data_IF_943863383073
#
_entry.id   IF_943863383073
#
_cell.length_a   1.000
_cell.length_b   1.000
_cell.length_c   1.000
_cell.angle_alpha   90.00
_cell.angle_beta   90.00
_cell.angle_gamma   90.00
#
_symmetry.space_group_name_H-M   'P 1'
#
loop_
_entity.id
_entity.type
_entity.pdbx_description
1 polymer ?
#
# COMPACT_ATOMS: atom_id res chain seq x y z
N UNK A 1 -33.68 -3.55 6.31
CA UNK A 1 -34.38 -4.71 6.61
C UNK A 1 -32.93 -5.89 7.26
N UNK A 2 -33.55 -6.20 8.16
CA UNK A 2 -31.89 -7.37 9.41
C UNK A 2 -32.25 -8.56 9.03
N UNK A 3 -31.12 -9.38 8.57
CA UNK A 3 -31.72 -10.52 7.88
C UNK A 3 -30.56 -11.51 9.20
N UNK A 4 -31.11 -12.26 10.42
CA UNK A 4 -30.15 -12.86 10.83
C UNK A 4 -30.31 -14.76 10.55
N UNK A 5 -28.80 -15.35 10.25
CA UNK A 5 -28.70 -16.80 9.61
C UNK A 5 -27.70 -17.55 10.35
N UNK A 6 -28.04 -19.22 9.99
CA UNK A 6 -27.27 -19.72 10.88
C UNK A 6 -27.06 -20.67 9.45
N UNK A 7 -27.06 -20.82 8.51
CA UNK A 7 -26.92 -21.72 7.20
C UNK A 7 -26.67 -20.88 6.14
N UNK A 8 -25.98 -21.20 5.35
CA UNK A 8 -25.43 -20.84 3.95
C UNK A 8 -26.41 -19.88 3.25
N UNK A 9 -26.14 -18.90 2.52
CA UNK A 9 -26.82 -17.90 1.93
C UNK A 9 -26.57 -17.28 0.85
N UNK A 10 -27.26 -17.34 0.01
CA UNK A 10 -27.10 -16.40 -1.09
C UNK A 10 -28.34 -15.72 -1.15
N UNK A 11 -27.86 -14.39 -1.18
CA UNK A 11 -29.15 -13.13 -1.29
C UNK A 11 -29.09 -12.16 -2.51
N UNK A 12 -29.62 -11.82 -3.71
CA UNK A 12 -29.99 -11.16 -4.60
C UNK A 12 -30.95 -10.00 -4.32
N UNK A 13 -30.82 -8.70 -4.09
CA UNK A 13 -31.78 -7.77 -3.61
C UNK A 13 -31.18 -6.15 -3.60
N UNK A 14 -32.11 -5.23 -4.21
CA UNK A 14 -32.35 -3.81 -4.21
C UNK A 14 -32.77 -3.07 -3.11
N UNK A 15 -32.81 -3.23 -2.17
CA UNK A 15 -33.30 -2.58 -0.57
C UNK A 15 -31.93 -2.75 0.58
N UNK A 16 -31.55 -1.76 1.14
CA UNK A 16 -30.61 -1.86 2.37
C UNK A 16 -30.46 -2.86 3.32
N UNK A 17 -29.51 -3.38 3.33
CA UNK A 17 -29.79 -4.43 4.77
C UNK A 17 -28.91 -4.46 5.78
N UNK A 18 -28.88 -5.10 7.32
CA UNK A 18 -28.02 -5.31 7.53
C UNK A 18 -28.39 -6.82 8.03
N UNK A 19 -27.10 -7.47 7.81
CA UNK A 19 -27.41 -9.15 7.71
C UNK A 19 -25.86 -9.48 9.02
N UNK A 20 -26.65 -10.64 9.90
CA UNK A 20 -25.91 -10.96 11.12
C UNK A 20 -25.72 -12.58 10.86
N UNK A 21 -24.65 -12.99 9.89
CA UNK A 21 -24.56 -14.41 9.94
C UNK A 21 -23.14 -14.88 10.34
N UNK A 22 -23.30 -16.68 10.53
CA UNK A 22 -22.37 -17.18 11.45
C UNK A 22 -21.89 -18.51 10.09
N UNK A 23 -21.78 -18.91 8.85
CA UNK A 23 -22.29 -19.55 8.00
C UNK A 23 -22.19 -18.50 6.20
N UNK A 24 -21.51 -19.05 5.41
CA UNK A 24 -20.87 -18.62 4.47
C UNK A 24 -21.68 -18.04 3.63
N UNK A 25 -21.33 -17.20 2.89
CA UNK A 25 -22.10 -15.89 2.24
C UNK A 25 -22.06 -15.53 0.64
N UNK A 26 -23.03 -15.64 0.48
CA UNK A 26 -22.93 -14.76 -1.63
C UNK A 26 -23.94 -14.01 -1.08
N UNK A 27 -23.77 -12.75 -1.36
CA UNK A 27 -24.52 -11.00 -1.73
C UNK A 27 -24.40 -10.54 -3.09
N UNK A 28 -25.21 -10.48 -3.78
CA UNK A 28 -25.48 -9.53 -4.93
C UNK A 28 -26.32 -8.76 -4.61
N UNK A 29 -25.99 -7.29 -4.44
CA UNK A 29 -26.83 -5.96 -4.30
C UNK A 29 -26.18 -4.34 -4.72
N UNK A 30 -27.40 -3.47 -4.84
CA UNK A 30 -27.22 -2.53 -5.11
C UNK A 30 -27.63 -1.25 -4.61
N UNK A 31 -27.74 -1.37 -3.11
CA UNK A 31 -27.73 -0.67 -1.85
C UNK A 31 -27.30 -0.90 -0.52
N UNK A 32 -26.91 -0.11 -0.04
CA UNK A 32 -26.20 0.29 0.84
C UNK A 32 -26.33 -1.31 2.08
N UNK A 33 -25.14 -2.11 2.59
CA UNK A 33 -25.17 -2.84 3.17
C UNK A 33 -24.33 -2.54 4.31
N UNK A 34 -25.05 -3.11 5.85
CA UNK A 34 -23.87 -3.23 6.95
C UNK A 34 -23.69 -5.11 6.97
N UNK A 35 -22.45 -5.49 7.10
CA UNK A 35 -22.72 -7.08 7.88
C UNK A 35 -21.78 -7.50 8.60
N UNK A 36 -21.90 -8.65 8.99
CA UNK A 36 -21.02 -8.90 10.50
C UNK A 36 -21.09 -10.45 9.87
N UNK A 37 -20.37 -10.81 9.95
CA UNK A 37 -19.76 -12.75 9.40
C UNK A 37 -19.09 -13.66 10.12
N UNK A 38 -18.84 -14.46 10.50
CA UNK A 38 -17.71 -15.25 10.98
C UNK A 38 -17.20 -16.33 10.10
N UNK A 39 -17.66 -16.23 9.11
CA UNK A 39 -17.09 -17.48 7.74
C UNK A 39 -17.09 -16.65 5.94
N UNK A 40 -17.18 -17.36 5.32
CA UNK A 40 -16.28 -16.92 4.51
C UNK A 40 -17.60 -16.27 3.67
N UNK A 41 -16.69 -15.13 2.83
CA UNK A 41 -17.97 -14.05 2.11
C UNK A 41 -17.46 -13.86 0.75
N UNK A 42 -18.49 -14.04 -0.42
CA UNK A 42 -18.16 -13.52 -1.90
C UNK A 42 -19.20 -12.13 -1.63
N UNK A 43 -19.04 -11.01 -2.02
CA UNK A 43 -19.74 -9.76 -2.17
C UNK A 43 -19.53 -8.96 -3.82
N UNK A 44 -20.70 -8.66 -4.37
CA UNK A 44 -20.63 -7.91 -5.36
C UNK A 44 -21.53 -6.62 -5.17
N UNK A 45 -21.15 -5.29 -5.07
CA UNK A 45 -22.05 -4.61 -5.03
C UNK A 45 -21.74 -3.12 -5.16
N UNK A 46 -22.68 -2.46 -5.66
CA UNK A 46 -22.71 -0.93 -6.33
C UNK A 46 -22.70 0.29 -5.37
N UNK A 47 -22.76 -0.10 -3.77
CA UNK A 47 -23.24 0.11 -2.88
C UNK A 47 -22.46 0.91 -1.53
N UNK A 48 -22.58 1.80 -0.84
CA UNK A 48 -21.86 1.35 0.35
C UNK A 48 -22.18 0.46 0.83
N UNK A 49 -20.48 -0.16 1.81
CA UNK A 49 -20.60 -0.87 2.75
C UNK A 49 -19.24 -0.94 3.70
N UNK A 50 -20.35 -1.25 5.37
CA UNK A 50 -19.31 -1.24 6.30
C UNK A 50 -19.61 -3.36 6.42
N UNK A 51 -18.56 -3.57 6.58
CA UNK A 51 -18.27 -4.87 6.88
C UNK A 51 -17.28 -5.57 7.89
N UNK A 52 -17.50 -6.60 8.82
CA UNK A 52 -16.89 -7.38 9.86
C UNK A 52 -17.08 -8.21 9.82
N UNK A 53 -15.96 -9.20 9.22
CA UNK A 53 -15.95 -10.49 9.42
C UNK A 53 -14.59 -10.98 10.24
N UNK A 54 -14.65 -12.31 10.28
CA UNK A 54 -13.51 -12.88 11.13
C UNK A 54 -13.08 -13.87 10.18
N UNK A 55 -12.94 -13.66 9.11
CA UNK A 55 -12.93 -15.25 7.84
C UNK A 55 -12.40 -14.50 6.53
N UNK A 56 -12.03 -15.36 5.58
CA UNK A 56 -11.74 -14.96 4.35
C UNK A 56 -12.94 -13.95 3.48
N UNK A 57 -12.58 -13.11 2.58
CA UNK A 57 -13.29 -11.98 2.19
C UNK A 57 -13.03 -12.07 0.33
N UNK A 58 -13.96 -11.92 -0.54
CA UNK A 58 -13.72 -11.89 -2.01
C UNK A 58 -14.65 -10.59 -2.18
N UNK A 59 -14.50 -9.10 -2.37
CA UNK A 59 -14.89 -8.25 -2.53
C UNK A 59 -15.09 -7.32 -3.62
N UNK A 60 -16.55 -7.24 -4.57
CA UNK A 60 -16.07 -6.44 -6.05
C UNK A 60 -17.07 -5.20 -5.77
N UNK A 61 -16.91 -3.61 -5.37
CA UNK A 61 -17.47 -2.74 -5.07
C UNK A 61 -17.27 -1.34 -5.78
N UNK A 62 -18.11 -1.14 -6.70
CA UNK A 62 -18.17 0.22 -7.40
C UNK A 62 -18.29 1.73 -6.41
N UNK A 63 -18.21 1.54 -5.01
CA UNK A 63 -18.46 2.60 -4.11
C UNK A 63 -17.88 2.36 -2.78
N UNK A 64 -17.85 2.96 -1.59
CA UNK A 64 -17.44 3.07 -0.28
C UNK A 64 -17.58 2.48 0.54
N UNK A 65 -15.97 1.73 0.96
CA UNK A 65 -16.17 0.87 1.73
C UNK A 65 -15.15 0.78 3.07
N UNK A 66 -15.75 0.28 3.81
CA UNK A 66 -15.50 0.45 5.62
C UNK A 66 -15.41 -1.20 6.11
N UNK A 67 -14.20 -1.72 6.20
CA UNK A 67 -13.94 -3.29 6.21
C UNK A 67 -13.15 -3.21 7.46
N UNK A 68 -13.56 -4.18 8.31
CA UNK A 68 -12.65 -4.86 9.14
C UNK A 68 -12.21 -6.54 9.49
N UNK A 69 -11.15 -6.49 8.98
CA UNK A 69 -11.21 -8.27 9.07
C UNK A 69 -10.23 -9.04 9.82
N UNK A 70 -10.18 -10.26 9.88
CA UNK A 70 -9.09 -10.79 11.06
C UNK A 70 -8.35 -11.69 9.99
N UNK A 71 -8.86 -12.09 9.06
CA UNK A 71 -8.18 -13.16 7.36
C UNK A 71 -7.98 -12.42 6.51
N UNK A 72 -7.84 -13.15 5.47
CA UNK A 72 -7.28 -13.01 4.09
C UNK A 72 -8.40 -12.17 3.45
N UNK A 73 -8.24 -10.96 2.58
CA UNK A 73 -9.30 -10.43 1.64
C UNK A 73 -8.58 -10.31 0.40
N UNK A 74 -8.95 -10.49 -0.11
CA UNK A 74 -9.40 -9.74 -1.92
C UNK A 74 -10.26 -9.27 -2.43
N UNK A 75 -9.60 -7.59 -2.17
CA UNK A 75 -10.73 -6.64 -3.29
C UNK A 75 -10.10 -5.79 -3.99
N UNK A 76 -11.61 -5.92 -5.35
CA UNK A 76 -11.79 -4.89 -5.88
C UNK A 76 -12.48 -3.64 -5.87
N UNK A 77 -12.25 -2.46 -5.60
CA UNK A 77 -12.80 -1.19 -5.39
C UNK A 77 -12.38 0.09 -6.28
N UNK A 78 -13.25 0.58 -6.72
CA UNK A 78 -13.30 1.71 -7.52
C UNK A 78 -13.38 3.35 -6.91
N UNK A 79 -14.33 3.17 -5.39
CA UNK A 79 -14.05 4.67 -5.04
C UNK A 79 -13.38 4.60 -3.78
N UNK A 80 -13.52 5.19 -2.24
CA UNK A 80 -12.73 5.57 -1.27
C UNK A 80 -12.91 4.15 0.22
N UNK A 81 -11.45 3.45 0.44
CA UNK A 81 -11.76 2.38 1.16
C UNK A 81 -10.90 2.53 2.52
N UNK A 82 -11.68 2.35 3.17
CA UNK A 82 -10.30 2.39 5.01
C UNK A 82 -11.22 0.72 4.91
N UNK A 83 -9.47 0.25 5.81
CA UNK A 83 -9.62 -1.35 5.80
C UNK A 83 -8.91 -1.37 6.89
N UNK A 84 -9.10 -1.95 8.05
CA UNK A 84 -8.43 -2.57 9.28
C UNK A 84 -8.38 -4.48 8.75
N UNK A 85 -7.37 -4.69 8.63
CA UNK A 85 -6.94 -6.23 8.72
C UNK A 85 -5.91 -7.26 9.71
N UNK A 86 -6.01 -8.19 9.65
CA UNK A 86 -4.77 -8.89 10.56
C UNK A 86 -3.69 -9.89 9.72
N UNK A 87 -4.51 -9.91 8.20
CA UNK A 87 -3.76 -10.98 7.88
C UNK A 87 -3.83 -10.49 6.62
N UNK A 88 -3.39 -11.64 5.23
CA UNK A 88 -2.94 -11.13 4.11
C UNK A 88 -3.96 -10.54 3.13
N UNK A 89 -3.28 -9.42 2.42
CA UNK A 89 -4.34 -9.05 1.78
C UNK A 89 -3.92 -8.30 0.48
N UNK A 90 -4.74 -8.95 -0.83
CA UNK A 90 -4.91 -8.48 -2.05
C UNK A 90 -5.86 -7.36 -2.76
N UNK A 91 -5.49 -6.19 -3.30
CA UNK A 91 -6.41 -4.84 -3.20
C UNK A 91 -5.76 -4.41 -4.30
N UNK A 92 -7.09 -4.57 -5.90
CA UNK A 92 -6.83 -3.48 -6.67
C UNK A 92 -8.05 -2.26 -6.96
N UNK A 93 -7.40 -0.63 -6.69
CA UNK A 93 -8.14 0.34 -6.57
C UNK A 93 -7.83 1.56 -7.61
N UNK A 94 -8.77 2.37 -7.62
CA UNK A 94 -8.60 3.89 -8.46
C UNK A 94 -8.93 5.31 -7.89
N UNK A 95 -8.91 4.79 -6.19
CA UNK A 95 -9.33 6.33 -5.97
C UNK A 95 -8.29 6.89 -3.97
N UNK A 96 -8.86 7.28 -3.26
CA UNK A 96 -8.40 6.98 -2.16
C UNK A 96 -8.46 5.85 -1.13
N UNK A 97 -7.37 5.88 -0.47
CA UNK A 97 -6.75 4.32 0.19
C UNK A 97 -6.56 4.87 1.54
N UNK A 98 -7.13 4.23 2.84
CA UNK A 98 -6.79 4.18 4.18
C UNK A 98 -6.43 2.64 4.83
N UNK A 99 -4.97 2.00 5.03
CA UNK A 99 -4.92 0.86 5.64
C UNK A 99 -4.26 0.88 7.12
N UNK A 100 -4.72 -0.09 7.96
CA UNK A 100 -4.15 -0.60 9.09
C UNK A 100 -4.25 -1.81 8.64
N UNK A 101 -2.71 -2.68 8.54
CA UNK A 101 -2.63 -4.01 7.79
C UNK A 101 -1.54 -4.36 9.41
N UNK A 102 -1.11 -6.24 9.60
CA UNK A 102 -0.50 -6.54 10.60
C UNK A 102 0.58 -7.63 9.88
N UNK A 103 0.06 -8.53 8.84
CA UNK A 103 0.39 -8.98 7.84
C UNK A 103 1.07 -8.44 6.21
N UNK A 104 0.69 -9.53 5.52
CA UNK A 104 1.68 -9.26 3.92
C UNK A 104 0.47 -8.41 2.84
N UNK A 105 0.89 -7.48 1.98
CA UNK A 105 -0.31 -6.79 1.54
C UNK A 105 0.77 -6.73 -0.12
N UNK A 106 -0.36 -6.70 -0.82
CA UNK A 106 -0.09 -6.30 -2.33
C UNK A 106 -1.17 -5.49 -2.92
N UNK A 107 -0.78 -4.54 -3.06
CA UNK A 107 -1.65 -3.46 -3.64
C UNK A 107 -1.42 -2.88 -4.67
N UNK A 108 -2.68 -2.65 -5.61
CA UNK A 108 -2.48 -2.09 -6.71
C UNK A 108 -3.84 -0.87 -6.86
N UNK A 109 -2.89 0.25 -7.24
CA UNK A 109 -3.80 1.68 -6.27
C UNK A 109 -2.93 2.95 -7.75
N UNK A 110 -4.01 4.12 -8.19
CA UNK A 110 -3.97 4.65 -9.40
C UNK A 110 -3.76 6.15 -8.35
N UNK A 111 -4.41 6.61 -7.02
CA UNK A 111 -4.92 7.37 -6.31
C UNK A 111 -4.20 7.54 -4.83
N UNK A 112 -4.93 8.57 -3.98
CA UNK A 112 -3.78 8.62 -2.62
C UNK A 112 -3.66 7.38 -1.93
N UNK A 113 -3.21 7.36 -0.90
CA UNK A 113 -3.04 5.76 -0.26
C UNK A 113 -1.66 6.44 1.02
N UNK A 114 -2.49 6.10 2.26
CA UNK A 114 -2.26 5.97 3.33
C UNK A 114 -2.25 4.75 4.14
N UNK A 115 -0.97 4.14 4.49
CA UNK A 115 -0.68 2.85 5.17
C UNK A 115 0.28 2.50 6.19
N UNK A 116 -0.66 2.03 7.25
CA UNK A 116 -0.04 2.03 8.89
C UNK A 116 0.35 0.08 8.90
N UNK A 117 1.61 -0.40 8.42
CA UNK A 117 1.69 -1.96 8.90
C UNK A 117 2.94 -2.23 9.60
N UNK A 118 3.17 -3.87 9.65
CA UNK A 118 4.20 -4.46 10.36
C UNK A 118 5.13 -5.57 9.65
N UNK A 119 4.52 -6.02 8.73
CA UNK A 119 5.22 -7.03 7.52
C UNK A 119 6.06 -7.26 6.41
N UNK A 120 5.88 -8.12 5.60
CA UNK A 120 5.85 -7.28 4.07
C UNK A 120 5.19 -7.00 3.03
N UNK A 121 5.36 -6.34 2.09
CA UNK A 121 4.81 -5.10 1.25
C UNK A 121 5.15 -5.27 0.07
N UNK A 122 4.28 -5.47 -0.98
CA UNK A 122 3.94 -4.77 -2.44
C UNK A 122 3.20 -4.08 -2.99
N UNK A 123 3.77 -2.86 -3.27
CA UNK A 123 2.69 -1.89 -4.07
C UNK A 123 3.13 -1.41 -5.15
N UNK A 124 2.29 -1.24 -6.28
CA UNK A 124 2.43 -0.05 -7.78
C UNK A 124 0.76 1.13 -7.25
N UNK A 125 1.49 1.88 -6.76
CA UNK A 125 1.01 3.23 -7.15
C UNK A 125 1.02 4.26 -8.37
N UNK A 126 0.33 5.27 -8.62
CA UNK A 126 0.68 6.31 -10.04
C UNK A 126 0.71 8.05 -9.16
N UNK A 127 0.28 7.85 -8.13
CA UNK A 127 0.31 9.11 -7.21
C UNK A 127 0.74 9.07 -5.47
N UNK A 128 -0.38 9.60 -5.49
CA UNK A 128 0.83 9.84 -3.58
C UNK A 128 0.50 9.07 -2.58
N UNK A 129 1.52 8.57 -2.17
CA UNK A 129 1.60 7.73 -1.04
C UNK A 129 2.26 8.14 0.18
N UNK A 130 1.79 7.52 1.39
CA UNK A 130 2.63 7.72 2.71
C UNK A 130 2.54 6.56 3.20
N UNK A 131 3.87 6.06 3.70
CA UNK A 131 3.50 4.78 4.25
C UNK A 131 4.40 4.81 5.83
N UNK A 132 3.91 3.87 6.77
CA UNK A 132 4.40 3.84 7.94
C UNK A 132 5.07 2.31 7.90
N UNK A 133 5.77 1.66 7.73
CA UNK A 133 6.39 0.40 7.91
C UNK A 133 7.53 0.11 8.88
N UNK A 134 6.99 -1.45 9.67
CA UNK A 134 8.58 -1.80 10.43
C UNK A 134 9.38 -2.83 9.67
N UNK A 135 9.53 -3.12 8.22
CA UNK A 135 9.35 -4.28 7.62
C UNK A 135 9.65 -4.21 6.21
N UNK A 136 9.96 -5.23 5.52
CA UNK A 136 10.69 -4.95 4.37
C UNK A 136 9.60 -4.59 3.31
N UNK A 137 10.06 -3.52 2.07
CA UNK A 137 8.83 -3.07 1.26
C UNK A 137 9.83 -3.01 0.17
N UNK A 138 8.96 -3.56 -1.24
CA UNK A 138 9.26 -3.29 -2.48
C UNK A 138 7.61 -2.01 -3.28
N UNK A 139 8.22 -1.41 -3.41
CA UNK A 139 7.32 -0.30 -3.66
C UNK A 139 7.59 0.54 -5.30
N UNK A 140 6.75 0.68 -6.12
CA UNK A 140 6.93 0.91 -7.62
C UNK A 140 5.69 2.30 -7.20
N UNK A 141 5.85 3.77 -7.99
CA UNK A 141 5.03 4.57 -7.59
C UNK A 141 5.74 5.76 -9.03
N UNK A 142 5.17 6.77 -9.32
CA UNK A 142 4.73 7.22 -10.54
C UNK A 142 5.16 8.84 -9.68
N UNK A 143 5.03 9.16 -8.65
CA UNK A 143 5.07 10.95 -8.29
C UNK A 143 4.81 11.04 -6.87
N UNK A 144 4.71 11.23 -5.62
CA UNK A 144 4.75 11.48 -4.94
C UNK A 144 4.78 10.93 -3.47
N UNK A 145 5.97 10.44 -2.89
CA UNK A 145 6.12 9.22 -1.96
C UNK A 145 6.43 9.89 -0.69
N UNK A 146 6.06 9.67 0.35
CA UNK A 146 6.24 9.74 2.45
C UNK A 146 6.80 7.93 3.26
N UNK A 147 7.53 8.15 3.30
CA UNK A 147 8.10 6.41 3.79
C UNK A 147 8.92 6.46 4.65
N UNK A 148 7.94 6.35 5.92
CA UNK A 148 8.93 5.83 7.43
C UNK A 148 9.05 4.47 7.69
N UNK A 149 10.51 3.75 7.52
CA UNK A 149 10.02 2.18 7.42
C UNK A 149 11.29 2.27 8.57
N UNK A 150 11.26 1.00 9.35
CA UNK A 150 12.75 0.73 10.27
C UNK A 150 13.50 -0.80 9.58
N UNK A 151 13.31 -1.28 8.23
CA UNK A 151 13.65 -2.27 7.71
C UNK A 151 13.68 -1.97 5.92
N UNK A 152 14.33 -3.29 5.27
CA UNK A 152 15.35 -2.92 3.98
C UNK A 152 13.88 -2.70 2.83
N UNK A 153 14.03 -2.09 1.81
CA UNK A 153 13.35 -1.69 1.03
C UNK A 153 14.22 -1.18 -0.38
N UNK A 154 13.68 -1.92 -1.21
CA UNK A 154 13.11 -1.59 -2.87
C UNK A 154 12.53 -0.72 -3.43
N UNK A 155 12.94 0.77 -3.89
CA UNK A 155 11.88 1.49 -4.12
C UNK A 155 12.58 2.02 -5.92
N UNK A 156 10.85 1.82 -6.66
CA UNK A 156 11.40 2.90 -8.03
C UNK A 156 10.26 3.45 -7.97
N UNK A 157 10.77 4.84 -8.25
CA UNK A 157 10.03 5.89 -7.95
C UNK A 157 10.20 7.17 -9.28
N UNK A 158 9.04 7.57 -10.15
CA UNK A 158 9.64 8.42 -11.00
C UNK A 158 9.83 10.36 -10.78
N UNK A 159 9.38 10.56 -9.71
CA UNK A 159 8.79 11.97 -9.09
C UNK A 159 9.71 11.98 -7.77
N UNK A 160 8.63 12.59 -6.76
CA UNK A 160 9.01 12.95 -5.52
C UNK A 160 9.64 12.27 -4.41
N UNK A 161 10.48 12.26 -3.19
CA UNK A 161 10.50 11.51 -2.88
C UNK A 161 11.19 11.52 -1.37
N UNK A 162 10.40 11.44 0.19
CA UNK A 162 10.87 11.87 1.19
C UNK A 162 10.81 10.35 2.26
N UNK A 163 12.12 10.00 2.28
CA UNK A 163 12.44 8.95 3.35
C UNK A 163 12.83 9.12 4.61
N UNK A 164 12.53 8.57 5.25
CA UNK A 164 13.24 8.39 6.34
C UNK A 164 13.32 6.64 6.89
N UNK A 165 14.65 6.17 7.15
CA UNK A 165 14.96 4.67 7.42
C UNK A 165 16.00 3.97 8.41
N UNK A 166 16.04 2.82 8.81
CA UNK A 166 17.47 2.66 9.64
C UNK A 166 18.27 2.03 9.30
N UNK A 167 17.61 1.31 8.29
CA UNK A 167 18.73 -0.04 7.57
C UNK A 167 18.81 -0.02 5.83
N UNK A 168 19.07 -1.30 5.29
CA UNK A 168 19.46 -1.00 3.81
C UNK A 168 18.26 -0.21 2.67
N UNK A 169 18.49 0.01 1.83
CA UNK A 169 17.67 0.93 0.41
C UNK A 169 18.23 0.26 -0.39
N UNK A 170 17.26 0.21 -1.47
CA UNK A 170 17.95 0.39 -2.86
C UNK A 170 17.13 1.27 -3.82
N UNK A 171 17.55 2.06 -4.05
CA UNK A 171 16.14 3.41 -4.58
C UNK A 171 16.93 3.59 -6.35
N UNK A 172 15.90 3.64 -7.26
CA UNK A 172 15.79 3.80 -8.57
C UNK A 172 14.79 4.89 -8.64
N UNK A 173 15.49 6.27 -9.14
CA UNK A 173 14.36 7.68 -9.34
C UNK A 173 15.08 8.13 -10.59
N UNK A 174 13.86 9.36 -10.65
CA UNK A 174 14.43 10.19 -12.03
C UNK A 174 14.50 11.54 -11.75
N UNK A 175 13.96 11.81 -10.63
CA UNK A 175 13.73 12.96 -10.26
C UNK A 175 14.58 13.36 -8.59
N UNK A 176 13.81 14.84 -7.80
CA UNK A 176 14.36 14.93 -6.22
C UNK A 176 13.93 14.19 -5.59
N UNK A 177 15.09 14.05 -4.70
CA UNK A 177 14.94 13.01 -3.14
C UNK A 177 15.32 13.68 -2.33
N UNK A 178 14.98 13.50 -0.62
CA UNK A 178 15.33 13.65 0.46
C UNK A 178 15.49 12.42 1.04
N UNK A 179 16.44 12.00 1.32
CA UNK A 179 16.53 10.73 2.16
C UNK A 179 17.12 11.08 3.42
N UNK A 180 17.10 10.45 4.62
CA UNK A 180 17.15 10.25 6.23
C UNK A 180 17.47 9.06 6.66
N UNK A 181 18.69 8.78 6.47
CA UNK A 181 18.61 6.78 6.93
C UNK A 181 20.53 6.95 7.82
N UNK A 182 20.31 5.69 8.41
CA UNK A 182 21.53 5.25 9.02
C UNK A 182 22.28 4.20 8.96
N UNK A 183 21.86 3.98 7.83
CA UNK A 183 22.72 2.76 7.13
C UNK A 183 23.20 2.58 5.74
N UNK A 184 23.63 1.63 5.38
CA UNK A 184 23.83 1.82 3.93
C UNK A 184 22.71 1.50 2.66
N UNK A 185 23.21 2.04 1.64
CA UNK A 185 21.83 2.42 0.72
C UNK A 185 23.03 2.25 -0.90
N UNK A 186 22.22 2.23 -1.46
CA UNK A 186 22.23 1.90 -3.02
C UNK A 186 21.06 2.54 -4.08
N UNK A 187 21.90 3.65 -4.56
CA UNK A 187 20.59 5.05 -5.47
C UNK A 187 21.15 5.08 -6.94
N UNK A 188 20.42 4.70 -7.58
CA UNK A 188 20.12 5.25 -9.07
C UNK A 188 19.75 6.37 -9.24
N UNK A 189 20.23 7.95 -9.78
CA UNK A 189 19.38 8.41 -9.62
C UNK A 189 19.82 9.45 -11.07
N UNK A 190 18.97 10.00 -11.67
CA UNK A 190 19.38 10.95 -13.03
C UNK A 190 19.85 12.70 -12.53
N UNK A 191 18.94 12.84 -11.47
CA UNK A 191 18.95 14.66 -10.84
C UNK A 191 19.14 14.59 -9.25
N UNK A 192 19.09 15.90 -8.74
CA UNK A 192 19.38 15.96 -7.55
C UNK A 192 18.92 15.40 -6.29
N UNK A 193 20.14 15.14 -5.23
CA UNK A 193 19.64 14.17 -4.21
C UNK A 193 20.48 15.20 -2.86
N UNK A 194 19.53 14.62 -1.75
CA UNK A 194 19.80 15.55 -0.74
C UNK A 194 19.97 14.36 0.16
N UNK A 195 21.04 13.75 1.18
CA UNK A 195 20.84 13.17 1.91
C UNK A 195 21.86 13.14 3.10
N UNK A 196 21.14 12.74 4.48
CA UNK A 196 22.18 13.40 5.92
C UNK A 196 22.22 11.94 6.20
N UNK A 197 22.93 11.55 7.04
CA UNK A 197 23.49 10.29 8.06
C UNK A 197 23.87 9.12 7.71
N UNK A 198 23.92 8.99 6.14
CA UNK A 198 24.22 7.48 5.74
C UNK A 198 25.67 7.26 5.15
N UNK A 199 26.06 5.93 5.10
CA UNK A 199 26.87 5.22 4.04
C UNK A 199 26.28 5.07 2.60
N UNK A 200 26.73 5.19 1.95
CA UNK A 200 26.04 4.96 0.14
C UNK A 200 27.16 4.72 -0.47
N UNK A 201 26.37 4.09 -1.87
CA UNK A 201 27.15 3.87 -3.13
C UNK A 201 25.85 4.61 -4.11
N UNK A 202 26.55 5.75 -4.99
CA UNK A 202 25.74 6.91 -6.06
C UNK A 202 25.83 5.95 -7.52
N UNK A 203 25.12 5.65 -8.38
CA UNK A 203 25.38 4.99 -9.87
C UNK A 203 24.46 5.92 -10.73
N UNK A 204 25.43 6.64 -11.85
CA UNK A 204 24.53 7.37 -12.75
C UNK A 204 23.91 8.83 -12.48
N UNK A 205 24.68 9.41 -11.95
CA UNK A 205 23.87 10.87 -11.33
C UNK A 205 24.86 11.92 -12.56
N UNK A 206 24.04 13.17 -12.48
CA UNK A 206 24.71 14.42 -12.83
C UNK A 206 25.12 15.28 -12.41
N UNK A 207 24.51 15.97 -11.20
CA UNK A 207 25.03 16.60 -9.89
C UNK A 207 24.18 16.16 -8.51
N UNK A 208 24.84 16.14 -7.55
CA UNK A 208 24.51 15.79 -6.27
C UNK A 208 24.64 17.80 -5.60
N UNK A 209 23.31 17.77 -4.40
CA UNK A 209 23.49 19.24 -4.34
C UNK A 209 23.73 19.20 -2.51
N UNK A 210 23.27 18.23 -1.97
CA UNK A 210 24.07 18.26 0.01
C UNK A 210 23.97 17.36 0.24
N UNK A 211 25.32 16.61 0.97
CA UNK A 211 25.37 15.71 1.53
C UNK A 211 26.17 16.04 2.79
N UNK A 212 25.47 15.91 3.69
CA UNK A 212 26.05 15.92 5.25
C UNK A 212 25.94 14.88 5.95
N UNK A 213 27.39 14.93 6.82
CA UNK A 213 27.74 13.67 7.96
C UNK A 213 27.89 12.40 7.33
N UNK A 214 28.32 12.02 6.29
CA UNK A 214 28.36 10.53 5.97
C UNK A 214 29.79 10.04 5.59
N UNK A 215 29.99 8.66 5.90
CA UNK A 215 31.63 7.90 6.77
C UNK A 215 31.98 7.45 4.95
N UNK A 216 31.83 7.49 3.86
CA UNK A 216 32.26 7.43 2.71
C UNK A 216 31.81 7.11 1.35
N UNK A 217 32.29 7.82 0.30
CA UNK A 217 31.81 8.11 -0.76
C UNK A 217 32.22 7.36 -1.81
N UNK A 218 31.93 6.02 -2.15
CA UNK A 218 32.67 5.35 -3.50
C UNK A 218 31.79 5.57 -5.02
N UNK A 219 32.27 7.27 -5.02
CA UNK A 219 31.85 7.65 -6.49
C UNK A 219 32.49 6.50 -7.74
N UNK A 220 31.66 5.68 -8.41
CA UNK A 220 32.24 5.23 -10.16
C UNK A 220 31.37 5.58 -11.07
N UNK A 221 32.10 7.51 -11.27
CA UNK A 221 32.07 8.05 -11.90
C UNK A 221 32.78 7.76 -13.46
N UNK A 222 31.34 7.18 -14.34
CA UNK A 222 31.92 6.88 -15.50
C UNK A 222 32.45 8.02 -16.59
N UNK A 223 33.64 8.17 -16.64
CA UNK A 223 34.59 9.00 -17.39
C UNK A 223 34.71 8.77 -18.79
N UNK A 224 33.63 9.79 -19.30
CA UNK A 224 33.58 10.48 -20.77
C UNK A 224 33.90 9.72 -21.56
N UNK A 225 33.60 9.52 -22.97
CA UNK A 225 33.78 9.76 -23.96
C UNK A 225 32.76 10.43 -25.07
N UNK A 226 32.77 12.09 -25.05
CA UNK A 226 33.05 12.64 -25.97
C UNK A 226 33.72 12.44 -27.28
N UNK A 227 33.30 11.86 -27.97
CA UNK A 227 33.73 12.06 -29.42
C UNK A 227 33.31 12.09 -30.24
#
# INVERSE_FOLDING_TARGET
MTIICMTDMTIIRTTDMTIICTTDMTIICTTDMTIICTTDMTIICTTDMTIICTTDMTIICTTDMTIICTTDMTIICMTDMTIICMTDMTIIRTTDMTIICTTDMTIICTTDMTIIRTTDMTIICTTDMTIICTTDMTIICTTDMTIICTTDMTIICTTDMTIICTTDMTIICTTDMTIICTMDMTIACTTDIIIEHAKFILIGQKTASAIRDCSRIDSSINKSSKS
#
